data_IF_997277206481
#
_entry.id   IF_997277206481
#
_cell.length_a   1.000
_cell.length_b   1.000
_cell.length_c   1.000
_cell.angle_alpha   90.00
_cell.angle_beta   90.00
_cell.angle_gamma   90.00
#
_symmetry.space_group_name_H-M   'P 1'
#
loop_
_entity.id
_entity.type
_entity.pdbx_description
1 polymer ?
#
# COMPACT_ATOMS: atom_id res chain seq x y z
N UNK A 1 14.94 -11.07 86.74
CA UNK A 1 14.32 -10.93 85.95
C UNK A 1 14.25 -10.07 84.86
N UNK A 2 15.44 -10.32 83.47
CA UNK A 2 15.54 -8.62 82.76
C UNK A 2 15.32 -8.93 81.43
N UNK A 3 14.22 -8.33 80.93
CA UNK A 3 13.35 -8.23 79.90
C UNK A 3 14.79 -7.45 78.74
N UNK A 4 14.83 -8.50 77.63
CA UNK A 4 15.85 -8.07 76.70
C UNK A 4 14.67 -7.35 75.64
N UNK A 5 14.88 -6.49 75.51
CA UNK A 5 14.43 -5.68 74.32
C UNK A 5 15.07 -5.85 72.86
N UNK A 6 14.52 -6.48 71.61
CA UNK A 6 14.74 -6.46 70.33
C UNK A 6 14.28 -5.31 69.47
N UNK A 7 14.99 -4.65 69.15
CA UNK A 7 15.12 -3.45 67.95
C UNK A 7 15.03 -3.80 67.07
N UNK A 8 13.62 -3.90 65.98
CA UNK A 8 13.77 -4.26 64.57
C UNK A 8 14.11 -3.45 63.75
N UNK A 9 15.08 -3.63 63.01
CA UNK A 9 15.33 -2.59 62.16
C UNK A 9 14.28 -2.74 60.73
N UNK A 10 13.76 -2.04 60.29
CA UNK A 10 13.01 -2.76 59.36
C UNK A 10 13.82 -1.45 58.29
N UNK A 11 14.60 -2.47 57.25
CA UNK A 11 15.45 -1.39 55.69
C UNK A 11 14.29 -1.43 55.22
N UNK A 12 13.48 -0.52 54.81
CA UNK A 12 12.48 0.29 54.09
C UNK A 12 13.66 0.34 52.62
N UNK A 13 13.68 -1.01 51.79
CA UNK A 13 14.20 -0.97 49.74
C UNK A 13 13.38 -0.20 49.20
N UNK A 14 14.06 1.09 48.93
CA UNK A 14 13.48 1.59 48.10
C UNK A 14 14.17 1.36 46.83
N UNK A 15 13.00 0.54 45.84
CA UNK A 15 13.00 0.48 44.65
C UNK A 15 13.50 1.62 43.52
N UNK A 16 14.41 2.01 43.26
CA UNK A 16 14.66 2.60 42.17
C UNK A 16 13.79 2.44 41.12
N UNK A 17 12.64 2.44 40.78
CA UNK A 17 12.61 2.38 39.51
C UNK A 17 13.07 3.52 38.18
N UNK A 18 14.03 2.93 37.60
CA UNK A 18 14.38 3.67 36.70
C UNK A 18 13.65 4.04 35.04
N UNK A 19 13.00 4.90 35.48
CA UNK A 19 11.95 4.85 34.33
C UNK A 19 13.17 4.99 33.10
N UNK A 20 12.96 4.16 32.16
CA UNK A 20 14.08 4.79 31.15
C UNK A 20 12.90 5.32 30.27
N UNK A 21 13.63 6.79 30.13
CA UNK A 21 12.98 7.80 29.57
C UNK A 21 13.29 7.72 27.77
N UNK A 22 12.43 6.93 27.49
CA UNK A 22 12.18 6.79 25.60
C UNK A 22 12.30 8.56 25.32
N UNK A 23 12.79 8.83 24.62
CA UNK A 23 12.58 10.05 23.73
C UNK A 23 11.11 10.17 23.33
N UNK A 24 10.32 11.00 23.44
CA UNK A 24 9.09 11.34 23.41
C UNK A 24 8.57 10.77 21.69
N UNK A 25 7.97 9.82 21.01
CA UNK A 25 7.73 9.60 19.55
C UNK A 25 7.33 11.26 18.81
N UNK A 26 7.37 11.24 17.84
CA UNK A 26 7.01 12.80 17.03
C UNK A 26 5.43 12.66 16.85
N UNK A 27 5.46 14.25 17.31
CA UNK A 27 4.04 14.72 17.12
C UNK A 27 3.44 14.53 16.36
N UNK A 28 2.31 14.05 15.60
CA UNK A 28 1.82 14.00 14.28
C UNK A 28 0.23 15.01 14.12
N UNK A 29 0.82 15.79 13.21
CA UNK A 29 -0.68 16.62 13.17
C UNK A 29 -1.59 16.09 11.52
N UNK A 30 -2.86 16.12 11.31
CA UNK A 30 -3.47 15.41 10.21
C UNK A 30 -4.66 16.37 9.31
N UNK A 31 -4.43 16.43 8.60
CA UNK A 31 -5.57 17.51 7.36
C UNK A 31 -6.08 16.95 6.41
N UNK A 32 -7.46 16.58 6.35
CA UNK A 32 -8.09 16.43 5.11
C UNK A 32 -7.51 16.96 4.33
N UNK A 33 -7.74 16.58 2.88
CA UNK A 33 -7.63 17.46 1.60
C UNK A 33 -8.57 17.52 0.61
N UNK A 34 -9.52 17.95 0.80
CA UNK A 34 -10.64 17.37 -0.45
C UNK A 34 -10.62 18.15 -1.47
N UNK A 35 -9.64 19.21 -1.71
CA UNK A 35 -9.33 19.70 -3.04
C UNK A 35 -8.56 18.59 -4.13
N UNK A 36 -7.99 17.63 -3.40
CA UNK A 36 -7.06 16.37 -3.82
C UNK A 36 -7.98 15.69 -4.36
N UNK A 37 -8.94 14.85 -3.34
CA UNK A 37 -10.06 13.96 -3.35
C UNK A 37 -10.98 14.85 -4.74
N UNK A 38 -11.24 16.41 -5.28
CA UNK A 38 -11.82 16.69 -5.89
C UNK A 38 -10.97 15.98 -7.77
N UNK A 39 -9.42 15.75 -7.55
CA UNK A 39 -9.56 14.95 -8.67
C UNK A 39 -9.82 13.89 -9.35
N UNK A 40 -10.61 12.92 -8.33
CA UNK A 40 -10.93 11.52 -8.34
C UNK A 40 -12.49 11.48 -7.87
N UNK A 41 -12.80 12.72 -9.13
CA UNK A 41 -14.86 13.03 -8.20
C UNK A 41 -15.34 13.13 -9.30
N UNK A 42 -15.06 12.06 -10.70
CA UNK A 42 -16.02 12.38 -11.63
C UNK A 42 -16.68 11.83 -12.20
N UNK A 43 -17.83 11.81 -12.99
CA UNK A 43 -18.97 11.72 -12.89
C UNK A 43 -19.30 10.96 -14.37
N UNK A 44 -18.67 10.60 -15.25
CA UNK A 44 -18.80 9.82 -16.22
C UNK A 44 -17.16 9.16 -16.73
N UNK A 45 -17.30 8.15 -17.01
CA UNK A 45 -16.04 7.19 -17.75
C UNK A 45 -15.47 6.93 -16.34
N UNK A 46 -14.59 7.07 -15.53
CA UNK A 46 -13.73 6.65 -14.65
C UNK A 46 -14.57 7.24 -13.35
N UNK A 47 -15.25 6.10 -12.54
CA UNK A 47 -15.86 7.16 -11.26
C UNK A 47 -15.67 6.31 -10.44
N UNK A 48 -14.65 5.61 -9.80
CA UNK A 48 -14.27 5.23 -8.86
C UNK A 48 -13.40 3.71 -9.03
N UNK A 49 -12.15 4.01 -7.92
CA UNK A 49 -11.49 2.70 -7.83
C UNK A 49 -10.36 2.55 -6.88
N UNK A 50 -9.96 1.57 -6.31
CA UNK A 50 -9.34 1.17 -5.47
C UNK A 50 -7.40 1.43 -5.31
N UNK A 51 -6.73 0.72 -4.14
CA UNK A 51 -5.17 0.49 -4.37
C UNK A 51 -5.15 1.79 -4.73
N UNK A 52 -4.69 2.87 -5.46
CA UNK A 52 -4.62 4.02 -5.85
C UNK A 52 -2.55 3.98 -5.47
N UNK A 53 -1.59 3.28 -6.14
CA UNK A 53 -1.01 3.67 -6.11
C UNK A 53 0.40 4.51 -7.21
N UNK A 54 0.87 5.20 -6.93
CA UNK A 54 1.59 6.41 -7.77
C UNK A 54 2.85 6.14 -8.07
N UNK A 55 3.22 6.51 -9.37
CA UNK A 55 4.45 6.64 -9.75
C UNK A 55 5.03 7.65 -10.84
N UNK A 56 5.89 8.31 -10.31
CA UNK A 56 6.34 9.74 -11.28
C UNK A 56 7.04 9.70 -12.54
N UNK A 57 6.39 9.50 -13.42
CA UNK A 57 6.85 9.41 -14.79
C UNK A 57 7.68 10.54 -15.41
N UNK A 58 7.80 11.44 -14.37
CA UNK A 58 8.71 13.13 -14.58
C UNK A 58 7.81 13.75 -13.71
N UNK A 59 9.02 15.17 -14.18
CA UNK A 59 8.77 16.10 -13.22
C UNK A 59 7.40 16.53 -12.94
N UNK A 60 6.43 16.38 -13.74
CA UNK A 60 5.21 17.19 -14.58
C UNK A 60 4.03 15.64 -14.23
N UNK A 61 4.30 15.07 -14.51
CA UNK A 61 3.49 13.55 -14.81
C UNK A 61 3.65 12.87 -14.12
N UNK A 62 2.42 12.33 -13.43
CA UNK A 62 2.06 11.14 -12.25
C UNK A 62 1.55 10.03 -12.92
N UNK A 63 1.52 8.98 -12.61
CA UNK A 63 0.68 7.96 -12.73
C UNK A 63 0.12 7.06 -11.50
N UNK A 64 -1.21 7.15 -11.62
CA UNK A 64 -1.81 6.57 -10.87
C UNK A 64 -2.18 5.27 -11.31
N UNK A 65 -2.11 4.02 -10.24
CA UNK A 65 -2.46 2.51 -10.66
C UNK A 65 -3.70 2.60 -9.52
N UNK A 66 -4.60 1.61 -10.14
CA UNK A 66 -6.15 1.60 -9.33
C UNK A 66 -6.13 -0.28 -9.69
N UNK A 67 -6.59 -0.39 -8.81
CA UNK A 67 -7.26 -2.02 -8.75
C UNK A 67 -8.74 -2.00 -9.24
N UNK A 68 -9.67 -2.71 -8.46
CA UNK A 68 -10.60 -3.11 -9.26
C UNK A 68 -11.20 -1.58 -9.18
N UNK A 69 -12.07 -1.05 -10.26
CA UNK A 69 -12.53 0.64 -11.04
C UNK A 69 -14.01 0.14 -11.23
N UNK A 70 -14.76 1.37 -11.18
CA UNK A 70 -16.11 1.65 -11.80
C UNK A 70 -15.64 2.88 -12.99
N UNK A 71 -16.16 1.76 -13.71
CA UNK A 71 -16.01 2.34 -15.43
C UNK A 71 -17.94 2.75 -15.52
N UNK A 72 -18.13 4.02 -15.69
CA UNK A 72 -19.74 4.57 -15.97
C UNK A 72 -20.32 5.69 -15.87
N UNK A 73 -21.47 5.85 -15.24
CA UNK A 73 -22.27 6.86 -14.63
C UNK A 73 -22.41 7.60 -13.28
N UNK A 74 -22.09 8.90 -12.95
CA UNK A 74 -22.86 8.85 -11.51
C UNK A 74 -24.55 9.36 -11.84
N UNK A 75 -25.18 9.09 -11.23
CA UNK A 75 -26.54 9.47 -11.19
C UNK A 75 -26.89 9.91 -10.13
N UNK A 76 -27.53 10.81 -9.74
CA UNK A 76 -28.08 10.94 -7.56
C UNK A 76 -27.17 10.16 -6.90
N UNK A 77 -25.90 10.26 -7.04
CA UNK A 77 -25.39 9.86 -6.33
C UNK A 77 -24.95 8.44 -6.11
N UNK A 78 -25.30 7.56 -7.27
CA UNK A 78 -25.21 5.84 -7.34
C UNK A 78 -23.89 5.84 -8.99
N UNK A 79 -23.64 4.78 -8.96
CA UNK A 79 -23.46 4.15 -10.15
C UNK A 79 -23.94 3.70 -10.92
N UNK A 80 -24.31 4.19 -12.38
CA UNK A 80 -25.48 3.62 -13.39
C UNK A 80 -24.99 3.58 -14.85
N UNK A 81 -24.93 2.33 -14.99
CA UNK A 81 -24.53 1.81 -16.77
C UNK A 81 -22.92 1.24 -16.55
N UNK A 82 -22.87 0.76 -15.34
CA UNK A 82 -21.41 0.97 -14.76
C UNK A 82 -20.77 -0.30 -15.44
N UNK A 83 -19.36 -0.62 -15.31
CA UNK A 83 -19.18 -1.86 -15.54
C UNK A 83 -17.54 -2.03 -14.53
N UNK A 84 -17.55 -2.92 -13.19
CA UNK A 84 -16.26 -3.21 -12.67
C UNK A 84 -15.30 -3.75 -13.40
N UNK A 85 -13.85 -2.83 -13.53
CA UNK A 85 -13.04 -3.11 -14.17
C UNK A 85 -12.11 -3.45 -13.08
N UNK A 86 -10.69 -4.73 -13.36
CA UNK A 86 -10.16 -5.41 -12.79
C UNK A 86 -8.78 -4.03 -12.28
N UNK A 87 -8.41 -3.40 -13.24
CA UNK A 87 -7.65 -2.25 -13.15
C UNK A 87 -7.48 -1.11 -14.48
N UNK A 88 -7.01 -0.57 -13.77
CA UNK A 88 -7.29 1.54 -14.36
C UNK A 88 -5.84 1.94 -14.25
N UNK A 89 -5.68 2.97 -14.98
CA UNK A 89 -4.34 3.98 -15.11
C UNK A 89 -5.05 5.65 -15.18
N UNK A 90 -4.59 6.23 -13.97
CA UNK A 90 -4.42 7.87 -14.47
C UNK A 90 -3.39 8.21 -14.46
N UNK A 91 -2.81 9.68 -15.47
CA UNK A 91 -2.13 10.58 -15.60
C UNK A 91 -2.61 11.73 -14.93
N UNK A 92 -1.88 12.26 -13.90
CA UNK A 92 -1.85 13.54 -13.33
C UNK A 92 -0.93 14.50 -14.24
N UNK A 93 -1.21 15.73 -14.65
CA UNK A 93 -0.63 16.21 -15.11
C UNK A 93 -0.40 17.90 -14.26
N UNK A 94 0.62 18.14 -13.49
CA UNK A 94 0.51 19.08 -12.42
C UNK A 94 1.14 18.11 -10.95
N UNK A 95 1.70 19.15 -10.38
CA UNK A 95 1.75 18.18 -8.68
C UNK A 95 0.97 18.24 -7.74
N UNK A 96 -0.03 19.35 -7.93
CA UNK A 96 -0.94 20.04 -6.68
C UNK A 96 -2.01 20.63 -7.61
N UNK A 97 -3.71 20.87 -6.66
CA UNK A 97 -4.49 21.13 -7.07
C UNK A 97 -4.21 22.75 -6.69
N UNK A 98 -4.64 23.83 -7.13
CA UNK A 98 -5.62 23.76 -8.51
C UNK A 98 -4.93 23.21 -10.38
N UNK A 99 -3.64 23.10 -10.25
CA UNK A 99 -2.92 23.53 -11.49
C UNK A 99 -2.94 21.82 -12.03
N UNK A 100 -3.56 20.94 -11.01
CA UNK A 100 -3.54 19.58 -11.49
C UNK A 100 -4.63 18.70 -12.69
N UNK A 101 -4.80 18.26 -13.72
CA UNK A 101 -5.41 18.16 -14.46
C UNK A 101 -5.14 16.32 -14.83
N UNK A 102 -6.55 15.63 -14.83
CA UNK A 102 -6.59 13.64 -14.49
C UNK A 102 -6.87 13.54 -16.25
N UNK A 103 -6.39 12.90 -16.24
CA UNK A 103 -6.67 11.57 -17.95
C UNK A 103 -6.72 10.44 -17.30
N UNK A 104 -8.10 9.52 -17.75
CA UNK A 104 -7.92 8.22 -16.78
C UNK A 104 -8.47 7.03 -17.96
N UNK A 105 -7.54 6.18 -18.01
CA UNK A 105 -7.62 5.02 -18.92
C UNK A 105 -7.55 3.63 -18.31
N UNK A 106 -8.57 2.97 -19.15
CA UNK A 106 -8.94 1.71 -19.11
C UNK A 106 -8.98 1.03 -20.50
N UNK A 107 -9.00 -0.52 -20.52
CA UNK A 107 -9.22 -1.30 -21.47
C UNK A 107 -10.62 -1.27 -22.21
N UNK A 108 -10.27 -2.12 -23.02
CA UNK A 108 -11.68 -2.36 -23.97
C UNK A 108 -11.73 -3.95 -24.36
N UNK A 109 -12.74 -4.47 -24.25
CA UNK A 109 -13.26 -5.75 -24.35
C UNK A 109 -13.54 -5.58 -26.38
N UNK A 110 -14.00 -6.81 -27.17
CA UNK A 110 -13.57 -6.68 -28.52
C UNK A 110 -15.15 -6.43 -28.75
N UNK A 111 -16.26 -6.39 -27.90
CA UNK A 111 -17.18 -5.69 -28.27
C UNK A 111 -17.64 -4.34 -27.75
N UNK A 112 -16.22 -3.59 -27.40
CA UNK A 112 -16.34 -2.01 -26.84
C UNK A 112 -16.57 -1.57 -25.40
N UNK A 113 -17.48 -3.06 -24.96
CA UNK A 113 -17.33 -2.36 -23.61
C UNK A 113 -16.10 -2.08 -22.50
N UNK A 114 -16.03 -1.85 -21.34
CA UNK A 114 -15.31 -1.65 -20.69
C UNK A 114 -14.36 -2.72 -20.03
N UNK A 115 -12.78 -2.48 -19.79
CA UNK A 115 -12.18 -4.18 -19.31
C UNK A 115 -10.79 -3.39 -18.95
N UNK A 116 -9.91 -4.34 -17.71
CA UNK A 116 -9.22 -3.61 -17.28
C UNK A 116 -7.85 -3.51 -18.62
N UNK A 117 -7.07 -2.83 -18.38
CA UNK A 117 -6.07 -2.27 -19.35
C UNK A 117 -4.99 -2.57 -19.59
N UNK A 118 -4.34 -3.86 -18.17
CA UNK A 118 -3.57 -4.71 -18.00
C UNK A 118 -3.84 -5.96 -18.00
N UNK A 119 -3.84 -6.77 -18.75
CA UNK A 119 -4.49 -8.56 -18.15
C UNK A 119 -3.24 -9.08 -18.60
N UNK A 120 -3.70 -10.44 -17.75
CA UNK A 120 -2.58 -11.34 -17.95
C UNK A 120 -2.43 -12.00 -18.92
N UNK A 121 -0.99 -12.29 -19.26
CA UNK A 121 -1.10 -13.08 -20.91
C UNK A 121 -0.99 -14.32 -21.19
N UNK A 122 -1.27 -15.09 -19.85
CA UNK A 122 -1.66 -16.72 -19.98
C UNK A 122 -2.97 -16.97 -19.91
N UNK A 123 -3.44 -15.56 -19.44
CA UNK A 123 -5.31 -15.45 -19.63
C UNK A 123 -5.86 -15.92 -18.41
N UNK A 124 -5.81 -16.31 -17.73
CA UNK A 124 -6.03 -16.85 -16.53
C UNK A 124 -6.10 -15.76 -15.40
N UNK A 125 -7.30 -15.45 -14.54
CA UNK A 125 -7.46 -14.56 -13.81
C UNK A 125 -7.51 -13.27 -14.09
N UNK A 126 -7.38 -11.88 -13.16
CA UNK A 126 -7.07 -11.07 -13.33
C UNK A 126 -5.90 -10.45 -12.57
N UNK A 127 -5.37 -9.33 -13.32
CA UNK A 127 -4.46 -8.39 -12.09
C UNK A 127 -5.19 -7.29 -11.28
N UNK A 128 -4.41 -7.25 -10.03
CA UNK A 128 -3.93 -5.97 -9.35
C UNK A 128 -2.61 -5.45 -9.43
N UNK A 129 -2.71 -3.96 -9.59
CA UNK A 129 -1.73 -3.31 -10.26
C UNK A 129 -0.97 -2.59 -8.80
N UNK A 130 0.01 -3.44 -8.16
CA UNK A 130 0.46 -2.91 -6.88
C UNK A 130 1.88 -1.22 -6.95
N UNK A 131 2.40 -1.61 -6.24
CA UNK A 131 4.02 -0.67 -6.23
C UNK A 131 4.69 -1.08 -7.96
N UNK A 132 5.32 0.48 -8.05
CA UNK A 132 6.15 0.31 -9.09
C UNK A 132 7.67 2.00 -8.89
N UNK A 133 8.15 1.42 -10.05
CA UNK A 133 8.98 1.90 -9.71
C UNK A 133 9.50 2.92 -12.02
N UNK A 134 9.94 3.71 -11.74
CA UNK A 134 10.85 4.14 -13.05
C UNK A 134 11.94 4.32 -13.05
N UNK A 135 12.60 3.37 -13.78
CA UNK A 135 14.04 3.74 -13.75
C UNK A 135 14.47 4.16 -15.72
N UNK A 136 15.40 3.78 -15.52
CA UNK A 136 16.05 4.41 -17.31
C UNK A 136 16.03 3.62 -18.24
N UNK A 137 15.53 2.08 -17.82
CA UNK A 137 15.06 1.10 -18.71
C UNK A 137 13.30 0.88 -18.55
N UNK A 138 12.77 1.79 -18.39
CA UNK A 138 11.16 2.16 -18.25
C UNK A 138 10.72 2.08 -17.34
N UNK A 139 9.14 1.84 -17.03
CA UNK A 139 7.99 1.96 -15.78
C UNK A 139 8.15 0.37 -15.70
N UNK A 140 8.71 0.19 -14.21
CA UNK A 140 8.38 -1.55 -13.75
C UNK A 140 6.72 -1.40 -12.65
N UNK A 141 5.64 -2.36 -12.67
CA UNK A 141 4.67 -2.78 -12.44
C UNK A 141 4.82 -3.88 -11.41
N UNK A 142 4.40 -3.92 -10.10
CA UNK A 142 4.37 -5.29 -9.43
C UNK A 142 3.04 -5.43 -9.52
N UNK A 143 2.54 -6.52 -10.23
CA UNK A 143 1.13 -7.31 -10.86
C UNK A 143 0.55 -8.23 -9.72
N UNK A 144 -0.59 -7.99 -9.07
CA UNK A 144 -0.75 -9.60 -8.36
C UNK A 144 -1.67 -10.15 -9.34
N UNK A 145 -1.84 -11.12 -9.83
CA UNK A 145 -2.35 -12.19 -10.34
C UNK A 145 -3.09 -12.90 -9.18
N UNK A 146 -4.67 -12.86 -9.58
CA UNK A 146 -5.78 -13.30 -8.85
C UNK A 146 -7.18 -13.95 -9.74
N UNK A 147 -7.71 -15.30 -8.98
CA UNK A 147 -8.69 -15.79 -9.49
C UNK A 147 -9.62 -15.84 -8.48
N UNK A 148 -11.13 -16.19 -9.24
CA UNK A 148 -11.92 -16.50 -8.48
C UNK A 148 -11.71 -17.66 -7.86
N UNK A 149 -12.40 -17.70 -6.22
CA UNK A 149 -12.58 -19.24 -5.89
C UNK A 149 -14.37 -19.37 -6.05
N UNK A 150 -14.78 -20.63 -5.38
CA UNK A 150 -16.11 -21.34 -5.33
C UNK A 150 -16.91 -20.49 -4.04
N UNK A 151 -17.88 -19.64 -4.92
CA UNK A 151 -18.61 -18.64 -4.06
C UNK A 151 -18.79 -17.61 -4.57
N UNK A 152 -20.05 -16.86 -4.22
CA UNK A 152 -20.55 -15.57 -4.67
C UNK A 152 -20.14 -13.93 -3.90
N UNK A 153 -19.36 -14.56 -2.47
CA UNK A 153 -19.28 -13.46 -1.50
C UNK A 153 -18.25 -12.34 -2.95
N UNK A 154 -17.95 -10.93 -1.91
CA UNK A 154 -17.08 -10.18 -2.40
C UNK A 154 -15.55 -10.58 -2.63
N UNK A 155 -15.28 -11.29 -1.40
CA UNK A 155 -14.19 -11.99 -0.81
C UNK A 155 -13.81 -13.39 -1.69
N UNK A 156 -14.62 -13.57 -2.37
CA UNK A 156 -14.36 -15.62 -3.21
C UNK A 156 -13.17 -14.98 -4.09
N UNK A 157 -12.32 -14.55 -3.75
CA UNK A 157 -11.22 -14.51 -4.77
C UNK A 157 -9.75 -15.25 -3.94
N UNK A 158 -8.27 -15.52 -4.86
CA UNK A 158 -7.40 -15.73 -4.13
C UNK A 158 -6.08 -15.17 -5.18
N UNK A 159 -5.21 -14.91 -4.50
CA UNK A 159 -3.57 -14.92 -5.37
C UNK A 159 -2.86 -16.16 -5.39
N UNK A 160 -2.97 -16.22 -6.89
CA UNK A 160 -1.94 -17.22 -7.42
C UNK A 160 -0.43 -16.59 -7.77
N UNK A 161 -0.52 -15.63 -7.80
CA UNK A 161 0.83 -15.35 -8.62
C UNK A 161 1.33 -13.59 -8.28
N UNK A 162 2.47 -13.55 -8.40
CA UNK A 162 3.25 -12.35 -8.53
C UNK A 162 3.97 -12.14 -10.03
N UNK A 163 3.95 -11.02 -10.77
CA UNK A 163 4.64 -10.78 -11.68
C UNK A 163 4.96 -9.24 -11.44
N UNK A 164 6.13 -9.35 -12.98
CA UNK A 164 6.87 -7.95 -13.04
C UNK A 164 6.37 -7.64 -14.48
N UNK A 165 5.59 -6.72 -14.26
CA UNK A 165 4.98 -5.69 -15.84
C UNK A 165 6.24 -4.74 -16.06
N UNK A 166 6.74 -4.74 -17.54
CA UNK A 166 7.79 -3.99 -18.03
C UNK A 166 7.31 -3.05 -18.77
N UNK A 167 6.85 -1.36 -18.95
CA UNK A 167 6.27 -1.06 -20.08
C UNK A 167 7.66 -0.02 -20.40
N UNK A 168 8.12 -0.37 -21.55
CA UNK A 168 9.45 0.35 -22.29
C UNK A 168 8.86 2.00 -22.64
N UNK A 169 7.82 2.05 -23.27
CA UNK A 169 7.19 3.06 -23.83
C UNK A 169 6.53 3.49 -22.74
N UNK A 170 6.54 3.69 -22.08
CA UNK A 170 5.85 4.24 -21.00
C UNK A 170 5.59 6.08 -21.42
N UNK A 171 6.21 6.84 -21.83
CA UNK A 171 6.40 7.94 -22.68
C UNK A 171 4.91 8.36 -23.61
N UNK A 172 4.74 6.75 -24.02
CA UNK A 172 3.00 6.86 -24.44
C UNK A 172 1.96 7.11 -23.64
N UNK A 173 0.86 7.59 -24.57
CA UNK A 173 -0.29 6.93 -23.65
C UNK A 173 -0.80 6.00 -23.08
N UNK A 174 -1.33 5.68 -21.35
CA UNK A 174 -1.52 4.18 -21.10
C UNK A 174 -2.30 3.38 -21.93
N UNK A 175 -2.98 3.77 -22.84
CA UNK A 175 -3.98 3.16 -23.93
C UNK A 175 -2.96 2.32 -25.34
N UNK A 176 -1.75 3.02 -25.17
CA UNK A 176 -0.80 2.34 -25.89
C UNK A 176 0.57 1.47 -25.37
N UNK A 177 0.32 1.50 -24.18
CA UNK A 177 1.43 0.60 -23.16
C UNK A 177 1.36 -0.74 -23.71
N UNK A 178 2.55 -0.80 -23.97
CA UNK A 178 3.39 -2.55 -24.29
C UNK A 178 3.62 -3.29 -23.25
N UNK A 179 3.35 -3.92 -22.03
CA UNK A 179 3.31 -4.49 -20.78
C UNK A 179 4.06 -5.58 -21.17
N UNK A 180 5.46 -6.05 -20.86
CA UNK A 180 5.81 -7.34 -20.98
C UNK A 180 6.10 -7.67 -19.17
N UNK A 181 5.48 -9.20 -19.33
CA UNK A 181 4.91 -9.86 -18.12
C UNK A 181 6.38 -10.82 -17.75
N UNK A 182 6.71 -10.97 -16.68
CA UNK A 182 7.18 -11.81 -16.19
C UNK A 182 7.07 -12.35 -14.46
N UNK A 183 6.93 -13.37 -14.57
CA UNK A 183 6.55 -14.11 -13.62
C UNK A 183 7.29 -14.30 -12.26
N UNK A 184 7.82 -13.46 -11.12
CA UNK A 184 8.25 -13.16 -10.27
C UNK A 184 8.59 -14.73 -9.58
N UNK A 185 9.63 -15.06 -9.50
CA UNK A 185 9.84 -16.83 -8.76
C UNK A 185 9.63 -16.96 -7.55
N UNK A 186 10.05 -16.22 -6.85
CA UNK A 186 10.11 -15.72 -5.59
C UNK A 186 9.23 -15.97 -4.48
N UNK A 187 8.48 -15.77 -5.14
CA UNK A 187 6.55 -15.80 -4.57
C UNK A 187 6.03 -16.83 -4.29
N UNK A 188 5.20 -17.05 -3.49
CA UNK A 188 4.38 -18.47 -2.70
C UNK A 188 3.06 -18.48 -2.39
N UNK A 189 2.04 -19.16 -2.92
CA UNK A 189 0.94 -19.24 -2.59
C UNK A 189 0.64 -20.90 -2.67
N UNK A 190 0.29 -21.28 -1.18
CA UNK A 190 -0.06 -22.55 -0.39
C UNK A 190 -1.11 -22.37 0.46
N UNK A 191 -1.50 -23.77 0.42
CA UNK A 191 -2.36 -23.66 1.51
C UNK A 191 -1.98 -23.45 3.26
N UNK A 192 -0.47 -23.65 3.31
CA UNK A 192 0.15 -23.33 4.39
C UNK A 192 0.89 -21.73 4.54
N UNK A 193 1.50 -21.23 3.51
CA UNK A 193 1.87 -19.69 3.40
C UNK A 193 1.65 -19.06 1.98
N UNK A 194 1.54 -17.84 2.45
CA UNK A 194 1.83 -17.23 1.16
C UNK A 194 2.48 -16.27 1.14
N UNK A 195 3.37 -15.98 0.41
CA UNK A 195 4.91 -15.24 0.13
C UNK A 195 4.48 -13.78 -0.92
N UNK A 196 4.13 -12.88 -0.81
CA UNK A 196 3.95 -11.82 -1.63
C UNK A 196 5.16 -10.74 -1.99
N UNK A 197 5.43 -10.45 -3.09
CA UNK A 197 6.43 -8.84 -3.67
C UNK A 197 5.90 -7.66 -4.11
N UNK A 198 6.12 -7.01 -3.58
CA UNK A 198 5.71 -5.26 -4.93
C UNK A 198 4.53 -4.59 -3.59
N UNK A 199 4.25 -4.94 -2.08
CA UNK A 199 3.84 -4.43 -1.65
C UNK A 199 4.04 -2.63 -1.41
N UNK A 200 5.10 -2.51 -1.44
CA UNK A 200 5.77 -1.24 -1.69
C UNK A 200 7.05 -1.06 -2.25
N UNK A 201 8.02 -0.73 -3.17
CA UNK A 201 9.30 -0.19 -3.68
C UNK A 201 9.53 1.32 -3.46
N UNK A 202 11.15 1.18 -2.96
CA UNK A 202 11.67 2.23 -2.12
C UNK A 202 13.24 2.22 -3.06
N UNK A 203 13.56 2.90 -3.91
CA UNK A 203 14.72 3.62 -4.38
C UNK A 203 15.91 4.45 -3.49
N UNK A 204 16.49 3.90 -2.78
CA UNK A 204 17.55 4.76 -2.34
C UNK A 204 19.05 4.63 -2.79
N UNK A 205 19.51 5.30 -3.37
CA UNK A 205 20.48 5.33 -4.57
C UNK A 205 20.59 4.58 -5.82
N UNK A 206 21.43 3.49 -5.58
CA UNK A 206 21.32 2.65 -6.71
C UNK A 206 20.36 1.11 -6.30
N UNK A 207 19.71 1.49 -5.56
CA UNK A 207 18.88 -0.37 -4.97
C UNK A 207 18.06 0.28 -4.53
N UNK A 208 16.99 -0.89 -5.68
CA UNK A 208 15.74 -0.83 -4.67
C UNK A 208 15.68 -1.93 -3.84
N UNK A 209 14.95 -1.44 -2.51
CA UNK A 209 14.34 -1.90 -1.81
C UNK A 209 12.92 -2.55 -2.11
N UNK A 210 12.75 -4.05 -2.07
CA UNK A 210 10.68 -4.26 -2.36
C UNK A 210 10.45 -4.93 -1.34
N UNK A 211 9.63 -4.51 -0.87
CA UNK A 211 9.04 -4.85 0.21
C UNK A 211 7.73 -5.75 -0.32
N UNK A 212 7.10 -7.00 0.44
CA UNK A 212 6.56 -7.72 0.55
C UNK A 212 5.94 -8.01 2.03
N UNK A 213 4.56 -9.26 1.58
CA UNK A 213 4.25 -9.76 3.00
C UNK A 213 4.71 -11.08 2.53
N UNK A 214 4.70 -12.12 4.36
CA UNK A 214 4.60 -13.19 4.44
C UNK A 214 3.49 -13.46 5.61
N UNK A 215 2.99 -14.40 5.23
CA UNK A 215 1.62 -15.19 5.82
C UNK A 215 1.58 -16.71 6.52
N UNK A 216 1.60 -16.65 7.07
CA UNK A 216 0.72 -18.49 7.31
C UNK A 216 -0.29 -18.80 7.46
N UNK A 217 -0.79 -19.12 6.47
CA UNK A 217 -2.25 -19.53 5.82
C UNK A 217 -2.64 -20.82 6.39
N UNK A 218 -2.25 -21.63 7.42
CA UNK A 218 -2.46 -22.77 7.87
C UNK A 218 -2.64 -22.24 9.66
N UNK A 219 -2.42 -20.96 9.58
CA UNK A 219 -2.43 -20.73 11.25
C UNK A 219 -3.98 -20.00 11.37
N UNK A 220 -4.45 -19.95 12.20
CA UNK A 220 -5.60 -19.32 13.01
C UNK A 220 -5.79 -17.70 13.00
N UNK A 221 -4.60 -16.99 13.58
CA UNK A 221 -4.11 -15.68 13.62
C UNK A 221 -4.02 -15.28 12.09
N UNK A 222 -3.34 -15.64 11.07
CA UNK A 222 -3.43 -15.32 10.11
C UNK A 222 -2.47 -14.13 9.94
N UNK A 223 -2.00 -13.83 10.40
CA UNK A 223 -0.90 -12.48 10.89
C UNK A 223 0.20 -12.02 9.20
N UNK A 224 -0.40 -10.96 9.01
CA UNK A 224 0.69 -10.90 8.05
C UNK A 224 1.92 -10.12 8.34
N UNK A 225 2.99 -10.77 7.80
CA UNK A 225 4.49 -9.95 8.50
C UNK A 225 5.35 -9.20 7.40
N UNK A 226 5.60 -7.85 7.10
CA UNK A 226 7.00 -7.39 6.75
C UNK A 226 8.37 -8.49 6.15
N UNK A 227 7.95 -8.76 5.23
CA UNK A 227 9.48 -9.05 4.15
C UNK A 227 10.11 -8.22 3.32
N UNK A 228 11.65 -8.18 3.07
CA UNK A 228 12.19 -7.06 2.46
C UNK A 228 13.35 -8.08 1.40
N UNK A 229 13.18 -7.56 0.22
CA UNK A 229 14.54 -7.54 -0.76
C UNK A 229 15.10 -6.90 -0.96
N UNK A 230 16.00 -6.90 -2.13
CA UNK A 230 16.50 -5.72 -2.72
C UNK A 230 17.67 -5.54 -3.81
N UNK A 231 17.52 -5.59 -4.55
CA UNK A 231 18.28 -5.10 -6.18
C UNK A 231 19.26 -4.28 -6.65
N UNK A 232 19.96 -4.15 -7.28
CA UNK A 232 20.57 -2.65 -7.86
C UNK A 232 19.35 -2.27 -8.83
N UNK A 233 18.96 -1.02 -9.01
CA UNK A 233 18.47 -0.55 -10.34
C UNK A 233 17.86 -1.09 -11.15
N UNK A 234 19.39 -1.40 -11.91
CA UNK A 234 19.78 -1.67 -13.14
C UNK A 234 19.02 -3.49 -13.54
N UNK A 235 19.15 -4.15 -12.73
CA UNK A 235 18.96 -5.16 -12.38
C UNK A 235 17.73 -6.15 -11.98
N UNK A 236 16.53 -4.72 -11.76
CA UNK A 236 15.34 -5.38 -11.61
C UNK A 236 14.45 -6.93 -12.15
N UNK A 237 14.81 -6.67 -13.48
CA UNK A 237 14.63 -8.06 -14.19
C UNK A 237 15.35 -9.33 -14.18
N UNK A 238 16.24 -8.88 -13.45
CA UNK A 238 17.76 -9.91 -13.35
C UNK A 238 17.02 -10.82 -11.68
N UNK A 239 16.28 -11.66 -11.86
CA UNK A 239 15.99 -12.59 -10.74
C UNK A 239 17.23 -12.66 -9.60
N UNK A 240 17.65 -13.43 -10.55
CA UNK A 240 19.66 -14.03 -10.05
C UNK A 240 20.02 -13.10 -9.19
N UNK A 241 20.26 -11.72 -9.08
CA UNK A 241 20.36 -10.20 -8.46
C UNK A 241 19.20 -9.90 -7.22
N UNK A 242 18.31 -10.03 -6.79
CA UNK A 242 17.73 -10.47 -6.01
C UNK A 242 17.82 -10.94 -4.10
N UNK A 243 18.61 -10.10 -3.45
CA UNK A 243 18.99 -10.35 -2.28
C UNK A 243 17.68 -9.66 -0.83
N UNK A 244 17.28 -11.23 -0.43
CA UNK A 244 16.52 -10.90 0.81
C UNK A 244 17.43 -10.93 2.06
N UNK A 245 16.44 -9.78 2.83
CA UNK A 245 17.69 -9.86 4.62
C UNK A 245 16.45 -10.79 5.54
N UNK A 246 17.76 -11.49 6.14
CA UNK A 246 17.55 -12.61 6.82
C UNK A 246 18.56 -12.24 8.15
N UNK A 247 18.16 -12.18 9.14
CA UNK A 247 19.03 -12.29 10.47
C UNK A 247 20.49 -11.50 10.32
N UNK A 248 19.90 -10.00 9.75
CA UNK A 248 21.38 -8.88 9.40
C UNK A 248 21.82 -9.10 8.09
N UNK A 249 21.82 -10.37 7.46
CA UNK A 249 22.54 -10.41 6.18
C UNK A 249 21.46 -10.51 4.69
N UNK A 250 22.02 -10.48 3.80
CA UNK A 250 21.21 -10.74 2.28
C UNK A 250 21.70 -11.60 1.35
N UNK A 251 20.56 -12.54 1.62
CA UNK A 251 20.69 -13.96 1.30
C UNK A 251 19.73 -14.17 -0.15
N UNK A 252 20.91 -15.23 -1.06
CA UNK A 252 19.60 -15.48 -2.27
C UNK A 252 18.85 -15.88 -1.85
N UNK A 253 18.29 -17.27 -0.86
CA UNK A 253 17.08 -18.00 -0.88
C UNK A 253 16.12 -16.97 0.38
N UNK A 254 14.72 -16.95 -0.97
CA UNK A 254 13.40 -16.03 -0.45
C UNK A 254 13.29 -16.24 0.95
N UNK A 255 13.04 -18.04 0.89
CA UNK A 255 12.36 -18.54 1.93
C UNK A 255 13.21 -18.43 3.22
N UNK A 256 13.99 -17.72 3.38
CA UNK A 256 14.81 -17.03 4.54
C UNK A 256 14.75 -15.45 5.18
N UNK A 257 13.73 -15.10 4.37
CA UNK A 257 13.48 -13.60 4.34
C UNK A 257 12.70 -13.49 5.87
N UNK A 258 13.46 -12.62 6.61
CA UNK A 258 12.90 -12.43 8.05
C UNK A 258 12.03 -11.99 8.21
N UNK A 259 10.94 -12.07 9.13
CA UNK A 259 9.86 -11.19 9.58
C UNK A 259 10.01 -10.24 10.20
N UNK A 260 9.86 -8.80 9.92
CA UNK A 260 10.44 -7.48 9.88
C UNK A 260 9.03 -6.57 11.21
N UNK A 261 8.32 -6.82 10.69
CA UNK A 261 7.00 -6.40 11.16
C UNK A 261 5.95 -7.15 10.80
N UNK A 262 4.95 -7.55 12.11
CA UNK A 262 3.80 -8.04 12.28
C UNK A 262 2.93 -7.24 11.79
N UNK A 263 1.40 -8.06 11.30
CA UNK A 263 0.26 -7.32 11.29
C UNK A 263 -0.14 -5.97 9.92
N UNK A 264 1.22 -6.39 9.56
CA UNK A 264 1.01 -5.73 8.14
C UNK A 264 0.04 -6.16 6.78
N UNK A 265 -0.56 -5.75 6.34
CA UNK A 265 -1.54 -5.79 5.42
C UNK A 265 -0.54 -5.90 3.48
N UNK A 266 -1.12 -6.27 2.92
CA UNK A 266 -0.81 -6.73 1.31
C UNK A 266 -0.26 -5.12 0.73
N UNK A 267 -1.59 -4.48 1.07
CA UNK A 267 -0.83 -2.76 0.71
C UNK A 267 -0.54 -2.05 2.11
N UNK A 268 0.65 -1.34 1.58
CA UNK A 268 1.56 0.00 2.05
C UNK A 268 1.80 0.49 1.67
N UNK A 269 3.11 1.62 1.72
CA UNK A 269 3.86 2.16 1.53
C UNK A 269 5.02 2.43 2.22
N UNK A 270 6.24 2.56 1.73
CA UNK A 270 7.19 3.20 2.15
C UNK A 270 8.20 4.49 2.18
N UNK A 271 8.39 5.22 2.63
CA UNK A 271 8.64 6.32 2.31
C UNK A 271 9.70 6.79 3.21
N UNK A 272 11.18 7.72 2.77
CA UNK A 272 12.42 8.64 3.62
C UNK A 272 11.37 9.94 4.08
N UNK A 273 11.39 9.88 5.45
CA UNK A 273 11.22 11.22 6.06
C UNK A 273 12.38 11.90 6.42
N UNK A 274 12.66 13.00 5.83
CA UNK A 274 13.71 13.23 6.01
C UNK A 274 14.24 14.54 7.54
N UNK A 275 13.45 14.85 7.65
CA UNK A 275 12.84 16.09 8.74
C UNK A 275 13.03 15.18 10.18
N UNK A 276 13.02 13.35 10.18
CA UNK A 276 13.06 12.54 11.28
C UNK A 276 14.19 11.63 11.00
N UNK A 277 14.67 12.19 9.52
CA UNK A 277 15.66 10.73 9.23
C UNK A 277 15.59 9.70 9.23
N UNK A 278 13.92 9.49 8.94
CA UNK A 278 13.91 7.89 9.41
C UNK A 278 13.01 7.25 8.22
N UNK A 279 12.55 5.81 8.06
CA UNK A 279 11.62 5.83 6.78
C UNK A 279 10.44 5.48 7.87
N UNK A 280 9.20 5.71 6.79
CA UNK A 280 7.56 5.23 7.40
C UNK A 280 7.73 4.39 6.53
N UNK A 281 6.40 4.08 7.00
CA UNK A 281 5.63 2.36 6.79
C UNK A 281 4.44 2.87 6.85
N UNK A 282 3.24 3.40 6.09
CA UNK A 282 2.19 3.45 6.16
C UNK A 282 1.24 3.05 5.35
N UNK A 283 0.07 2.36 6.55
CA UNK A 283 -0.92 1.30 6.00
C UNK A 283 -2.06 1.32 7.04
N UNK A 284 -3.20 0.56 6.07
CA UNK A 284 -4.32 0.29 6.93
C UNK A 284 -4.31 -0.93 7.90
N UNK A 285 -4.59 -0.98 9.54
CA UNK A 285 -4.46 -1.45 10.71
C UNK A 285 -5.34 -3.15 9.90
N UNK A 286 -4.75 -4.44 9.79
CA UNK A 286 -5.40 -6.05 9.92
C UNK A 286 -5.68 -5.55 8.09
N UNK A 287 -5.62 -4.12 7.48
CA UNK A 287 -5.83 -4.37 5.87
C UNK A 287 -7.29 -3.63 5.90
N UNK A 288 -8.28 -4.27 6.55
CA UNK A 288 -9.56 -3.88 7.17
C UNK A 288 -9.72 -3.00 7.92
N UNK A 289 -9.92 -1.64 8.15
CA UNK A 289 -9.63 -1.15 9.46
C UNK A 289 -10.29 0.50 9.34
N UNK A 290 -10.76 1.28 10.40
CA UNK A 290 -11.12 2.65 10.45
C UNK A 290 -9.33 3.32 10.90
N UNK A 291 -8.27 2.77 11.09
CA UNK A 291 -7.62 3.11 11.82
C UNK A 291 -5.65 3.40 10.30
N UNK A 292 -5.61 4.51 10.31
CA UNK A 292 -4.81 4.74 9.44
C UNK A 292 -3.38 4.47 10.76
N UNK A 293 -2.26 3.55 9.82
CA UNK A 293 -0.71 3.41 10.57
C UNK A 293 0.43 4.46 10.27
N UNK A 294 1.14 4.97 10.79
CA UNK A 294 2.52 4.21 10.28
C UNK A 294 3.34 3.64 11.25
N UNK A 295 4.73 2.84 10.84
CA UNK A 295 5.70 2.49 11.37
C UNK A 295 7.35 3.49 11.14
N UNK A 296 7.56 3.58 12.04
CA UNK A 296 9.12 4.17 11.55
C UNK A 296 10.34 3.60 11.64
N UNK A 297 11.19 3.80 11.25
CA UNK A 297 12.62 3.09 10.92
C UNK A 297 13.65 3.56 10.94
N UNK A 298 14.86 3.67 11.50
CA UNK A 298 16.23 4.39 10.81
C UNK A 298 16.98 3.95 9.67
N UNK A 299 16.37 2.86 9.64
CA UNK A 299 16.97 1.89 8.30
C UNK A 299 15.77 1.08 7.53
N UNK A 300 15.57 0.65 5.78
CA UNK A 300 15.02 0.57 5.15
C UNK A 300 14.34 -1.13 5.93
N UNK A 301 15.11 -2.14 6.55
CA UNK A 301 15.15 -3.29 7.24
C UNK A 301 14.59 -3.47 8.75
N UNK A 302 14.43 -2.05 8.95
CA UNK A 302 14.52 -2.48 10.37
C UNK A 302 15.58 -1.68 11.23
N UNK A 303 14.95 -1.77 12.51
CA UNK A 303 14.02 -2.24 13.04
C UNK A 303 13.10 -1.44 13.07
N UNK A 304 11.77 -1.82 12.95
CA UNK A 304 10.47 -1.04 12.99
C UNK A 304 9.57 -0.99 14.35
N UNK A 305 9.12 0.68 14.55
CA UNK A 305 8.94 1.04 15.79
C UNK A 305 7.39 0.25 15.54
N UNK A 306 7.06 0.37 16.79
CA UNK A 306 5.67 0.33 17.53
C UNK A 306 4.49 1.20 16.48
N UNK A 307 3.33 0.42 16.47
CA UNK A 307 2.39 1.21 15.34
C UNK A 307 2.11 2.94 16.04
N UNK A 308 2.10 4.21 15.28
CA UNK A 308 1.53 5.07 15.30
C UNK A 308 0.34 5.54 14.97
N UNK A 309 -1.01 5.65 15.24
CA UNK A 309 -2.00 6.00 14.98
C UNK A 309 -1.77 7.31 14.44
N UNK A 310 -1.85 7.45 12.78
CA UNK A 310 -1.79 8.80 12.22
C UNK A 310 -3.52 9.26 12.34
N UNK A 311 -4.65 8.50 11.77
CA UNK A 311 -5.51 8.98 11.55
C UNK A 311 -7.04 8.02 11.60
N UNK A 312 -8.12 8.24 11.93
CA UNK A 312 -9.43 7.04 11.90
C UNK A 312 -10.33 8.21 10.97
N UNK A 313 -10.13 7.07 9.99
CA UNK A 313 -11.61 7.31 8.77
C UNK A 313 -12.60 7.47 9.51
N UNK A 314 -13.52 8.88 8.94
CA UNK A 314 -15.13 9.14 9.66
C UNK A 314 -15.71 8.47 8.52
N UNK A 315 -16.01 7.78 7.79
CA UNK A 315 -16.73 7.25 6.50
C UNK A 315 -17.24 5.99 7.03
N UNK A 316 -16.05 5.42 8.18
CA UNK A 316 -16.59 4.01 9.12
C UNK A 316 -17.67 4.12 10.09
N UNK A 317 -17.79 5.35 10.53
CA UNK A 317 -18.55 5.56 11.33
C UNK A 317 -19.95 6.16 10.72
N UNK A 318 -20.42 6.33 9.19
CA UNK A 318 -21.44 6.47 8.46
C UNK A 318 -22.29 4.74 8.41
N UNK A 319 -21.77 4.15 8.58
CA UNK A 319 -22.71 2.68 8.90
C UNK A 319 -21.69 1.51 9.17
N UNK A 320 -21.95 0.62 9.71
CA UNK A 320 -21.59 -0.60 10.34
C UNK A 320 -20.53 -1.57 8.87
N UNK A 321 -21.33 -1.42 8.06
CA UNK A 321 -20.47 -2.02 6.70
C UNK A 321 -19.10 -1.55 6.39
N UNK A 322 -19.16 -0.29 6.61
CA UNK A 322 -18.41 0.52 6.15
C UNK A 322 -16.71 0.35 6.54
N UNK A 323 -15.55 0.21 5.75
CA UNK A 323 -14.47 0.10 6.24
C UNK A 323 -13.61 0.78 5.49
N UNK A 324 -12.38 1.22 5.88
CA UNK A 324 -11.62 1.90 5.42
C UNK A 324 -9.88 1.07 4.64
N UNK A 325 -9.50 0.81 3.86
CA UNK A 325 -8.56 0.16 3.50
C UNK A 325 -7.53 1.12 2.34
N UNK A 326 -6.26 0.61 2.21
CA UNK A 326 -5.32 0.50 1.12
C UNK A 326 -4.69 1.85 1.29
N UNK A 327 -4.69 2.42 3.04
CA UNK A 327 -3.79 3.80 3.22
C UNK A 327 -2.19 3.18 2.32
N UNK A 328 -1.82 4.86 2.24
CA UNK A 328 0.13 3.97 1.78
C UNK A 328 0.14 6.03 1.86
N UNK A 329 1.10 6.37 1.53
CA UNK A 329 1.34 7.49 1.30
C UNK A 329 2.30 7.90 -0.31
N UNK A 330 2.39 8.98 -0.71
CA UNK A 330 2.43 9.23 -1.93
C UNK A 330 3.72 10.77 -1.90
N UNK A 331 5.00 10.50 -1.25
CA UNK A 331 6.06 10.73 -1.23
C UNK A 331 6.28 12.03 -2.09
N UNK A 332 6.11 11.88 -3.37
CA UNK A 332 6.15 12.20 -4.73
C UNK A 332 5.22 13.86 -4.59
N UNK A 333 4.03 13.48 -3.73
CA UNK A 333 3.23 14.98 -3.73
C UNK A 333 3.22 15.87 -2.29
N UNK A 334 4.54 15.39 -1.64
CA UNK A 334 4.68 16.07 -0.24
C UNK A 334 5.63 17.48 -1.04
N UNK A 335 4.85 18.42 -0.34
CA UNK A 335 5.84 19.73 -0.70
C UNK A 335 7.05 20.49 0.54
N UNK A 336 7.03 19.78 1.64
CA UNK A 336 7.75 20.18 2.66
C UNK A 336 8.46 18.79 3.06
N UNK A 337 9.18 18.09 3.77
CA UNK A 337 10.36 17.34 4.32
C UNK A 337 10.05 16.44 5.26
N UNK A 338 8.75 17.25 5.78
CA UNK A 338 8.16 16.55 6.98
C UNK A 338 6.58 16.49 6.69
N UNK A 339 6.47 16.18 5.81
CA UNK A 339 4.86 16.00 5.46
C UNK A 339 4.86 14.41 4.31
N UNK A 340 3.84 13.76 4.38
CA UNK A 340 3.41 12.88 3.69
C UNK A 340 1.98 13.52 3.23
N UNK A 341 1.53 12.89 1.92
CA UNK A 341 0.54 12.88 1.62
C UNK A 341 0.11 11.46 1.77
N UNK A 342 -1.27 11.08 2.27
CA UNK A 342 -1.62 10.00 1.88
C UNK A 342 -3.02 9.38 1.42
N UNK A 343 -2.94 8.55 1.21
CA UNK A 343 -4.53 8.25 0.63
C UNK A 343 -4.94 6.91 1.33
N UNK A 344 -6.45 7.06 1.37
CA UNK A 344 -7.05 5.63 1.77
C UNK A 344 -8.53 5.53 0.82
N UNK A 345 -9.04 4.37 1.26
CA UNK A 345 -10.16 4.25 0.61
C UNK A 345 -11.18 3.63 1.17
N UNK A 346 -12.45 4.36 1.52
CA UNK A 346 -14.25 4.04 2.15
C UNK A 346 -14.43 2.75 1.06
N UNK A 347 -15.16 1.61 1.36
CA UNK A 347 -15.57 0.68 1.22
C UNK A 347 -16.46 0.03 1.96
N UNK A 348 -17.24 -0.96 1.47
CA UNK A 348 -18.61 -1.65 2.29
C UNK A 348 -18.39 -3.25 2.25
N UNK A 349 -18.53 -3.73 2.50
CA UNK A 349 -18.65 -5.57 2.69
C UNK A 349 -20.45 -6.03 1.91
N UNK A 350 -21.07 -4.96 2.24
CA UNK A 350 -22.11 -4.87 1.04
C UNK A 350 -21.69 -4.37 -0.43
N UNK A 351 -21.17 -5.74 -1.50
CA UNK A 351 -21.42 -4.58 -2.34
C UNK A 351 -22.39 -3.89 -3.62
N UNK A 352 -23.65 -4.10 -2.94
CA UNK A 352 -24.43 -3.15 -3.23
C UNK A 352 -24.86 -1.95 -2.49
N UNK A 353 -24.35 -1.48 -1.42
CA UNK A 353 -23.86 -0.01 -0.80
C UNK A 353 -22.87 0.26 -1.80
N UNK A 354 -21.44 -0.28 -2.10
CA UNK A 354 -20.66 0.58 -2.72
C UNK A 354 -21.35 0.81 -4.43
N UNK A 355 -22.23 0.08 -4.63
CA UNK A 355 -22.30 0.47 -6.29
C UNK A 355 -23.26 1.46 -6.26
N UNK A 356 -24.15 1.49 -4.64
CA UNK A 356 -25.65 2.33 -4.63
C UNK A 356 -24.98 4.02 -4.20
N UNK A 357 -23.69 3.88 -3.56
CA UNK A 357 -23.41 5.44 -2.90
C UNK A 357 -21.73 5.92 -4.00
N UNK A 358 -21.71 6.37 -4.14
CA UNK A 358 -20.69 6.64 -5.65
C UNK A 358 -19.70 7.65 -4.40
N UNK A 359 -19.95 7.86 -3.36
CA UNK A 359 -19.15 8.69 -2.14
C UNK A 359 -17.87 7.46 -1.64
N UNK A 360 -18.37 5.71 -2.18
CA UNK A 360 -17.41 5.36 -1.74
C UNK A 360 -16.45 5.12 -2.81
N UNK A 361 -15.59 4.34 -2.66
CA UNK A 361 -14.34 3.89 -3.30
C UNK A 361 -14.00 4.32 -4.69
N UNK A 362 -13.02 5.58 -3.43
CA UNK A 362 -11.86 6.34 -4.50
C UNK A 362 -11.41 7.09 -3.70
N UNK A 363 -10.13 7.28 -3.50
CA UNK A 363 -8.96 7.84 -2.80
C UNK A 363 -9.71 8.86 -2.09
N UNK A 364 -9.08 9.00 -0.85
CA UNK A 364 -8.85 10.39 -0.38
C UNK A 364 -8.11 10.69 0.41
N UNK A 365 -7.48 12.08 0.28
CA UNK A 365 -6.27 12.76 0.74
C UNK A 365 -6.44 12.85 2.13
N UNK A 366 -5.09 12.87 2.50
CA UNK A 366 -4.31 13.10 3.86
C UNK A 366 -3.08 14.05 3.98
N UNK A 367 -3.04 15.04 4.32
CA UNK A 367 -1.62 15.66 4.70
C UNK A 367 -1.37 15.25 6.19
N UNK A 368 -0.05 14.34 6.46
CA UNK A 368 0.08 14.13 7.70
C UNK A 368 1.46 14.96 7.77
N UNK A 369 1.76 15.61 9.31
CA UNK A 369 2.55 16.38 8.99
C UNK A 369 3.85 15.98 10.68
N UNK A 370 4.92 15.63 10.38
CA UNK A 370 5.83 15.19 11.34
C UNK A 370 6.03 15.58 12.38
N UNK A 371 6.41 16.15 13.70
CA UNK A 371 7.10 17.16 14.59
C UNK A 371 8.05 16.47 14.88
N UNK A 372 9.45 16.69 15.27
CA UNK A 372 10.50 16.07 16.16
C UNK A 372 10.01 16.02 17.80
#
# INVERSE_FOLDING_TARGET
MRLRNYLFIIILAVSLLCCAGGKPGPTVAVEALPQYDALFSNKDGWTGGDGAYSVALNQQTIAWFFGDTWIGQIKNGRHVNATLVNNSVALQHGRHPPEAEMDFYFGRAPDGSPAALIRPADGQGWFWVFDGVLTAKGLYLFLIQVERTAGNAVFDFKVIRTWLGHVENHAELPSAWRVRQSQIPWSKFSASESILWGSAVLQVDNVLYIYGTTEDTGSTDRKKHMILARVPVSRLADYSRWRFYADGQWVSDFRKASRLSADMPHEYSVSYLSVLKQYAAVYSQDGLSKNILARLSPQPQGPWSDPIRLYQCPEAEWDNSIFCYAAKAHAILSQTPDQLIITYIANSVDFNKTANDARLYRPRFLRVTFTK
#
